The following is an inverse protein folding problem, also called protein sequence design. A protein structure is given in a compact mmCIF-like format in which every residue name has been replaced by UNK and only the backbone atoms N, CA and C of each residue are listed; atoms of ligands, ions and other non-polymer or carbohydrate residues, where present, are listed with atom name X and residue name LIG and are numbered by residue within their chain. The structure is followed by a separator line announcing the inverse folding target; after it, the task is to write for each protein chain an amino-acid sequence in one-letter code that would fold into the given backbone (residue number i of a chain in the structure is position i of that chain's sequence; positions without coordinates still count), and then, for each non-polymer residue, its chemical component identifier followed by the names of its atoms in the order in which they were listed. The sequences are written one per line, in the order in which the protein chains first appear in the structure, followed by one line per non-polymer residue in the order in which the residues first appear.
data_IF_194310589687
#
_entry.id   IF_194310589687
#
_cell.length_a   1.000
_cell.length_b   1.000
_cell.length_c   1.000
_cell.angle_alpha   90.00
_cell.angle_beta   90.00
_cell.angle_gamma   90.00
#
_symmetry.space_group_name_H-M   'P 1'
#
loop_
_entity.id
_entity.type
_entity.pdbx_description
1 polymer ?
#
# COMPACT_ATOMS: atom_id res chain seq x y z
N UNK A 1 16.16 12.02 -21.09
CA UNK A 1 15.44 10.10 -21.64
C UNK A 1 13.83 10.46 -20.67
N UNK A 2 12.64 10.35 -21.86
CA UNK A 2 11.49 10.18 -21.75
C UNK A 2 10.84 8.86 -21.05
N UNK A 3 10.31 8.97 -19.60
CA UNK A 3 9.83 7.54 -18.89
C UNK A 3 8.59 7.37 -19.75
N UNK A 4 8.15 6.46 -20.02
CA UNK A 4 7.00 5.51 -20.69
C UNK A 4 6.26 5.47 -19.73
N UNK A 5 5.36 6.00 -18.75
CA UNK A 5 4.99 5.32 -17.64
C UNK A 5 3.41 4.19 -18.06
N UNK A 6 2.90 3.98 -19.11
CA UNK A 6 2.42 2.96 -19.85
C UNK A 6 3.26 1.47 -19.20
N UNK A 7 4.32 1.70 -20.05
CA UNK A 7 5.60 0.04 -19.44
C UNK A 7 5.22 -0.14 -18.22
N UNK A 8 5.14 0.31 -17.19
CA UNK A 8 4.88 0.04 -15.64
C UNK A 8 3.70 -0.39 -15.31
N UNK A 9 3.61 -0.92 -13.98
CA UNK A 9 2.43 -1.63 -13.64
C UNK A 9 2.22 -0.45 -12.07
N UNK A 10 3.39 -0.11 -11.65
CA UNK A 10 3.32 0.22 -10.22
C UNK A 10 4.58 1.63 -10.40
N UNK A 11 4.74 2.55 -9.57
CA UNK A 11 5.29 3.47 -9.87
C UNK A 11 6.78 2.70 -8.97
N UNK A 12 6.64 1.33 -8.39
CA UNK A 12 7.84 0.93 -7.84
C UNK A 12 8.67 0.17 -8.68
N UNK A 13 8.29 -0.30 -10.20
CA UNK A 13 8.83 -1.35 -10.73
C UNK A 13 9.55 -0.03 -11.72
N UNK A 14 9.50 1.33 -12.18
CA UNK A 14 9.84 2.35 -13.01
C UNK A 14 11.53 2.41 -12.07
N UNK A 15 12.65 2.16 -13.01
CA UNK A 15 13.55 2.73 -12.55
C UNK A 15 14.48 3.75 -11.71
N UNK A 16 13.42 4.85 -11.95
CA UNK A 16 13.41 6.04 -11.26
C UNK A 16 12.77 6.37 -9.94
N UNK A 17 12.59 5.52 -9.91
CA UNK A 17 11.48 5.14 -8.03
C UNK A 17 12.65 5.23 -7.21
N UNK A 18 12.82 6.19 -6.04
CA UNK A 18 11.52 6.92 -6.00
C UNK A 18 12.05 8.47 -6.67
N UNK A 19 11.11 9.22 -7.32
CA UNK A 19 10.99 10.12 -8.26
C UNK A 19 10.62 11.51 -7.54
N UNK A 20 11.01 12.51 -7.89
CA UNK A 20 10.32 13.61 -7.04
C UNK A 20 8.61 13.91 -6.85
N UNK A 21 7.64 12.96 -8.02
CA UNK A 21 6.29 12.98 -8.00
C UNK A 21 6.27 12.20 -6.99
N UNK A 22 6.41 10.77 -6.72
CA UNK A 22 6.32 10.22 -5.81
C UNK A 22 6.48 10.53 -4.48
N UNK A 23 7.53 11.43 -4.32
CA UNK A 23 8.23 11.91 -3.23
C UNK A 23 6.92 12.86 -2.72
N UNK A 24 7.22 13.98 -3.85
CA UNK A 24 5.71 14.94 -3.32
C UNK A 24 4.44 14.27 -3.32
N UNK A 25 4.04 13.14 -3.37
CA UNK A 25 2.79 12.33 -2.76
C UNK A 25 2.88 11.81 -1.54
N UNK A 26 4.29 11.40 -1.53
CA UNK A 26 4.25 10.59 0.12
C UNK A 26 4.28 11.43 1.02
N UNK A 27 4.98 12.82 0.78
CA UNK A 27 5.39 13.83 1.95
C UNK A 27 4.16 14.77 2.24
N UNK A 28 3.14 14.32 1.88
CA UNK A 28 1.73 14.88 2.05
C UNK A 28 0.64 14.54 3.54
N UNK A 29 1.63 13.84 4.46
CA UNK A 29 1.13 13.04 5.81
C UNK A 29 0.10 12.31 5.90
N UNK A 30 -0.76 11.96 4.18
CA UNK A 30 -2.16 11.23 4.31
C UNK A 30 -1.49 9.66 4.64
N UNK A 31 -2.71 9.09 5.65
CA UNK A 31 -2.32 7.43 5.32
C UNK A 31 -2.52 6.93 4.19
N UNK A 32 -3.24 7.12 3.14
CA UNK A 32 -2.82 6.44 1.68
C UNK A 32 -1.97 6.87 1.15
N UNK A 33 -1.16 7.49 1.53
CA UNK A 33 -0.22 8.04 0.66
C UNK A 33 0.86 7.45 1.57
N UNK A 34 1.51 7.31 2.79
CA UNK A 34 2.11 6.13 3.24
C UNK A 34 1.71 4.50 3.37
N UNK A 35 1.08 4.06 2.78
CA UNK A 35 1.08 3.13 2.53
C UNK A 35 0.87 2.50 1.06
N UNK A 36 0.69 3.73 0.06
CA UNK A 36 1.11 3.76 -0.77
C UNK A 36 2.84 4.07 -1.02
N UNK A 37 3.45 4.24 -0.73
CA UNK A 37 4.94 4.61 -0.10
C UNK A 37 5.30 3.16 -0.14
N UNK A 38 5.10 2.49 0.75
CA UNK A 38 5.00 1.12 1.35
C UNK A 38 4.95 0.39 0.04
N UNK A 39 3.48 0.60 -0.29
CA UNK A 39 3.34 -0.70 -1.52
C UNK A 39 4.48 -0.45 -2.40
N UNK A 40 4.89 0.87 -3.02
CA UNK A 40 6.01 0.70 -3.77
C UNK A 40 7.16 0.18 -3.64
N UNK A 41 7.63 0.08 -2.51
CA UNK A 41 8.97 -0.15 -2.22
C UNK A 41 9.11 -1.69 -1.89
N UNK A 42 7.63 -1.95 -2.07
CA UNK A 42 7.52 -3.59 -1.48
C UNK A 42 7.65 -4.02 -2.82
N UNK A 43 7.11 -3.38 -4.24
CA UNK A 43 7.18 -3.84 -5.83
C UNK A 43 8.10 -3.62 -6.43
N UNK A 44 9.51 -2.65 -5.67
CA UNK A 44 10.54 -2.86 -6.23
C UNK A 44 11.59 -4.58 -5.72
N UNK A 45 11.12 -5.34 -4.98
CA UNK A 45 11.72 -6.43 -4.52
C UNK A 45 10.80 -8.04 -4.61
N UNK A 46 9.39 -7.16 -5.39
CA UNK A 46 7.99 -8.18 -5.35
C UNK A 46 7.82 -8.72 -6.82
N UNK A 47 7.03 -9.66 -7.35
CA UNK A 47 6.55 -9.93 -8.70
C UNK A 47 5.36 -9.20 -8.25
N UNK A 48 4.91 -8.56 -9.12
CA UNK A 48 2.89 -7.51 -8.94
C UNK A 48 2.34 -9.09 -8.77
N UNK A 49 2.09 -9.78 -9.35
CA UNK A 49 0.68 -10.69 -9.12
C UNK A 49 1.02 -11.49 -7.45
N UNK A 50 2.21 -11.62 -6.97
CA UNK A 50 2.48 -12.28 -5.86
C UNK A 50 1.72 -10.89 -4.95
N UNK A 51 2.38 -9.73 -5.67
CA UNK A 51 1.73 -8.48 -4.39
C UNK A 51 0.28 -8.28 -4.63
N UNK A 52 -0.60 -8.41 -5.67
CA UNK A 52 -1.45 -8.63 -5.52
C UNK A 52 -2.38 -9.69 -4.92
N UNK A 53 -2.09 -10.73 -5.57
CA UNK A 53 -2.37 -11.70 -3.62
C UNK A 53 -2.55 -11.39 -2.76
N UNK A 54 -1.09 -10.93 -1.86
CA UNK A 54 -1.04 -10.47 -1.07
C UNK A 54 -2.11 -9.54 -0.20
N UNK A 55 -2.28 -8.37 -1.85
CA UNK A 55 -3.19 -7.27 -1.18
C UNK A 55 -4.88 -8.23 -1.53
N UNK A 56 -5.22 -8.74 -1.96
CA UNK A 56 -6.32 -9.59 -1.81
C UNK A 56 -6.45 -10.17 -0.48
N UNK A 57 -5.76 -11.06 0.04
CA UNK A 57 -5.57 -11.61 1.23
C UNK A 57 -5.73 -10.24 2.62
N UNK A 58 -4.71 -9.25 2.43
CA UNK A 58 -4.73 -8.37 3.26
C UNK A 58 -6.64 -7.59 3.50
N UNK A 59 -7.13 -7.16 2.34
CA UNK A 59 -8.45 -6.19 2.43
C UNK A 59 -9.50 -7.65 2.79
N UNK A 60 -8.87 -8.96 2.75
CA UNK A 60 -9.99 -9.90 2.98
C UNK A 60 -10.55 -9.90 4.79
N UNK A 61 -11.78 -9.96 5.11
CA UNK A 61 -11.91 -10.36 6.35
C UNK A 61 -11.35 -12.02 6.79
N UNK A 62 -10.49 -12.35 7.70
CA UNK A 62 -10.38 -13.49 8.16
C UNK A 62 -10.89 -14.35 9.01
N UNK A 63 -12.46 -13.38 9.22
CA UNK A 63 -13.34 -14.61 10.42
C UNK A 63 -14.31 -15.17 9.31
N UNK A 64 -14.82 -13.77 8.56
CA UNK A 64 -15.81 -14.27 7.56
C UNK A 64 -15.84 -14.07 5.67
N UNK A 65 -14.85 -13.73 5.49
CA UNK A 65 -14.18 -13.71 4.23
C UNK A 65 -14.56 -12.52 3.44
N UNK A 66 -14.90 -11.66 4.04
CA UNK A 66 -15.60 -10.60 3.12
C UNK A 66 -14.83 -9.28 3.20
N UNK A 67 -14.96 -9.17 2.01
CA UNK A 67 -13.50 -7.29 1.52
C UNK A 67 -14.26 -6.73 1.80
N UNK A 68 -13.10 -5.80 2.11
CA UNK A 68 -13.24 -4.69 2.86
C UNK A 68 -12.64 -3.30 2.22
N UNK A 69 -13.44 -2.37 2.12
CA UNK A 69 -12.17 -1.27 2.13
C UNK A 69 -11.48 -0.35 3.09
N UNK A 70 -10.30 0.31 1.96
CA UNK A 70 -9.59 0.93 3.19
C UNK A 70 -9.54 2.19 4.18
N UNK A 71 -11.34 2.66 4.27
CA UNK A 71 -11.82 3.00 5.15
C UNK A 71 -12.69 2.46 6.15
N UNK A 72 -12.52 1.01 6.38
CA UNK A 72 -13.10 0.15 7.01
C UNK A 72 -12.04 -0.12 8.53
N UNK A 73 -12.52 0.01 9.24
CA UNK A 73 -12.19 0.07 10.95
C UNK A 73 -12.81 -1.49 11.69
N UNK A 74 -13.82 -2.18 10.94
CA UNK A 74 -14.85 -3.23 11.00
C UNK A 74 -14.82 -3.97 10.33
N UNK A 75 -15.07 -5.01 9.80
CA UNK A 75 -15.67 -5.75 9.20
C UNK A 75 -16.62 -5.36 9.21
N UNK A 76 -17.36 -5.15 7.42
CA UNK A 76 -19.10 -4.93 7.41
C UNK A 76 -19.60 -5.68 7.76
N UNK A 77 -19.47 -6.95 7.74
CA UNK A 77 -20.58 -8.00 7.38
C UNK A 77 -20.25 -8.91 8.77
N UNK A 78 -19.29 -9.05 9.82
CA UNK A 78 -19.13 -9.76 10.86
C UNK A 78 -18.99 -8.97 12.41
N UNK A 79 -18.37 -7.58 12.22
CA UNK A 79 -17.86 -7.19 13.54
C UNK A 79 -16.84 -6.86 13.74
N UNK A 80 -16.29 -7.87 13.21
CA UNK A 80 -15.19 -8.52 13.92
C UNK A 80 -13.62 -7.01 13.74
N UNK A 81 -12.77 -6.84 14.57
CA UNK A 81 -12.36 -5.80 14.71
C UNK A 81 -10.78 -6.13 13.11
N UNK A 82 -10.57 -5.39 12.11
CA UNK A 82 -9.62 -5.24 11.25
C UNK A 82 -8.34 -4.49 11.50
N UNK A 83 -6.98 -5.36 10.30
CA UNK A 83 -6.34 -4.44 10.72
C UNK A 83 -6.70 -2.98 9.46
N UNK A 84 -6.71 -1.68 10.00
CA UNK A 84 -7.29 -0.50 9.50
C UNK A 84 -6.05 0.18 8.33
N UNK A 85 -6.42 0.67 7.79
CA UNK A 85 -5.54 2.11 6.98
C UNK A 85 -4.97 2.73 7.97
N UNK A 86 -5.28 3.13 9.38
CA UNK A 86 -4.70 4.16 9.98
C UNK A 86 -3.79 3.09 10.45
N UNK A 87 -3.88 1.88 11.06
CA UNK A 87 -2.92 1.23 11.97
C UNK A 87 -1.87 0.54 11.00
N UNK A 88 -1.98 0.17 9.22
CA UNK A 88 -1.25 0.25 8.65
C UNK A 88 -0.11 1.17 8.10
N UNK A 89 -0.96 2.76 8.45
CA UNK A 89 0.17 3.37 7.57
C UNK A 89 1.08 4.16 9.29
N UNK A 90 0.53 3.95 10.47
CA UNK A 90 1.39 3.91 11.48
C UNK A 90 2.45 3.04 11.73
N UNK A 91 2.23 1.59 11.11
CA UNK A 91 3.07 0.84 11.23
C UNK A 91 4.42 1.32 10.71
N UNK A 92 3.57 1.71 9.06
CA UNK A 92 5.19 1.99 8.10
C UNK A 92 5.48 3.49 8.49
N UNK A 93 4.85 4.23 8.96
CA UNK A 93 5.52 5.61 9.66
C UNK A 93 6.63 5.12 11.26
N UNK A 94 6.24 4.44 11.37
CA UNK A 94 7.33 4.06 12.47
C UNK A 94 8.63 3.44 11.90
N UNK A 95 8.17 2.52 11.16
CA UNK A 95 9.45 1.74 9.81
C UNK A 95 10.45 2.71 9.40
N UNK A 96 9.72 4.19 9.20
CA UNK A 96 10.16 5.07 8.24
C UNK A 96 10.91 6.01 9.40
N UNK A 97 11.05 5.89 10.30
CA UNK A 97 11.65 6.93 11.25
C UNK A 97 13.07 6.21 11.67
N UNK A 98 12.69 4.43 11.36
CA UNK A 98 14.46 4.19 12.20
C UNK A 98 15.35 3.49 11.07
N UNK A 99 14.99 3.87 9.51
CA UNK A 99 15.98 4.00 8.53
C UNK A 99 16.59 5.08 8.35
#
# INVERSE_FOLDING_TARGET
MRINHNAYKSCGECKKFPCDKTKNFHKNGKDFALVAEMNCYTLTGLDYKKWLKAQKTRWTCSKCGESFSNKSEKCPKCGKDIYSLKEEAQAYRQFRKVK
#
